data_IF_719150569401
#
_entry.id   IF_719150569401
#
_cell.length_a   1.000
_cell.length_b   1.000
_cell.length_c   1.000
_cell.angle_alpha   90.00
_cell.angle_beta   90.00
_cell.angle_gamma   90.00
#
_symmetry.space_group_name_H-M   'P 1'
#
loop_
_entity.id
_entity.type
_entity.pdbx_description
1 polymer ?
#
# COMPACT_ATOMS: atom_id res chain seq x y z
N UNK A 1 -16.54 -12.28 -9.98
CA UNK A 1 -15.87 -12.48 -8.89
C UNK A 1 -15.87 -10.92 -7.83
N UNK A 2 -16.15 -11.54 -7.15
CA UNK A 2 -16.55 -9.94 -6.00
C UNK A 2 -15.54 -10.65 -5.03
N UNK A 3 -14.38 -9.58 -4.39
CA UNK A 3 -13.82 -9.49 -3.16
C UNK A 3 -13.39 -9.00 -2.22
N UNK A 4 -14.04 -8.84 -0.97
CA UNK A 4 -13.41 -7.67 0.03
C UNK A 4 -12.06 -8.08 0.55
N UNK A 5 -11.51 -6.88 1.04
CA UNK A 5 -9.87 -6.66 1.23
C UNK A 5 -9.45 -6.05 2.73
N UNK A 6 -9.10 -6.21 3.91
CA UNK A 6 -8.65 -5.75 5.08
C UNK A 6 -7.04 -6.55 5.01
N UNK A 7 -6.53 -5.08 5.19
CA UNK A 7 -4.72 -5.28 5.38
C UNK A 7 -4.40 -4.57 6.30
N UNK A 8 -3.42 -5.29 6.93
CA UNK A 8 -2.34 -4.56 8.02
C UNK A 8 -0.68 -4.67 7.36
N UNK A 9 -0.07 -3.55 6.89
CA UNK A 9 1.52 -3.37 6.80
C UNK A 9 2.25 -2.93 7.78
N UNK A 10 3.38 -3.24 7.87
CA UNK A 10 4.35 -3.13 8.85
C UNK A 10 5.59 -3.05 7.89
N UNK A 11 6.07 -1.91 8.04
CA UNK A 11 7.60 -1.91 7.18
C UNK A 11 8.58 -0.91 7.38
N UNK A 12 9.95 -1.26 7.36
CA UNK A 12 11.00 -0.30 7.56
C UNK A 12 12.43 -0.01 7.06
N UNK A 13 12.96 0.71 7.10
CA UNK A 13 14.13 1.42 6.53
C UNK A 13 15.35 1.30 7.14
N UNK A 14 16.17 0.67 7.17
CA UNK A 14 17.72 0.65 7.79
C UNK A 14 18.61 1.53 7.57
N UNK A 15 19.72 1.95 8.33
CA UNK A 15 20.97 2.45 7.86
C UNK A 15 22.27 1.37 7.85
N UNK A 16 22.86 0.68 7.51
CA UNK A 16 23.69 -0.12 7.94
C UNK A 16 25.13 0.03 7.79
N UNK A 17 24.97 1.34 7.30
CA UNK A 17 27.01 1.91 7.45
C UNK A 17 26.58 3.56 7.85
N UNK A 18 25.82 3.85 8.83
CA UNK A 18 25.68 5.42 8.90
C UNK A 18 26.87 6.38 8.86
N UNK A 19 27.37 7.11 8.41
CA UNK A 19 27.91 8.12 7.78
C UNK A 19 27.40 9.21 9.42
N UNK A 20 28.55 10.26 9.70
CA UNK A 20 28.12 11.14 10.71
C UNK A 20 27.33 12.19 10.16
N UNK A 21 25.81 12.10 10.29
CA UNK A 21 24.87 12.86 9.79
C UNK A 21 23.84 12.04 9.19
N UNK A 22 24.37 10.56 8.88
CA UNK A 22 23.11 9.31 8.37
C UNK A 22 22.10 9.85 9.25
N UNK A 23 20.57 9.58 8.29
CA UNK A 23 19.04 9.63 9.17
C UNK A 23 18.66 8.29 10.08
N UNK A 24 18.33 8.60 10.93
CA UNK A 24 18.00 7.33 11.40
C UNK A 24 17.05 6.29 10.95
N UNK A 25 16.86 4.88 11.35
CA UNK A 25 16.28 4.07 10.69
C UNK A 25 14.49 4.59 11.16
N UNK A 26 13.92 4.65 9.92
CA UNK A 26 12.33 4.77 9.97
C UNK A 26 11.38 3.64 9.59
N UNK A 27 10.71 3.43 10.34
CA UNK A 27 9.45 2.53 10.36
C UNK A 27 7.81 3.18 10.16
N UNK A 28 7.30 2.78 9.52
CA UNK A 28 6.02 2.64 8.84
C UNK A 28 4.99 1.55 9.08
N UNK A 29 3.64 1.89 9.49
CA UNK A 29 2.27 1.43 9.96
C UNK A 29 1.68 1.93 8.74
N UNK A 30 0.71 0.93 8.58
CA UNK A 30 -0.52 1.51 7.62
C UNK A 30 -1.54 0.10 7.62
N UNK A 31 -3.15 0.46 8.10
CA UNK A 31 -4.18 -0.40 7.74
C UNK A 31 -4.70 0.01 6.30
N UNK A 32 -5.62 -0.48 5.75
CA UNK A 32 -6.25 -0.42 4.53
C UNK A 32 -7.48 -1.13 4.17
N UNK A 33 -7.77 -1.14 3.69
CA UNK A 33 -9.19 -2.30 2.73
C UNK A 33 -9.82 -2.08 1.27
N UNK A 34 -10.07 -2.66 0.83
CA UNK A 34 -10.31 -2.79 -0.62
C UNK A 34 -11.11 -3.89 -1.15
N UNK A 35 -11.78 -3.55 -2.59
CA UNK A 35 -12.82 -3.89 -3.35
C UNK A 35 -11.63 -4.73 -4.70
N UNK A 36 -12.04 -6.18 -4.72
CA UNK A 36 -11.58 -6.85 -6.18
C UNK A 36 -12.45 -7.24 -6.67
N UNK A 37 -12.60 -6.98 -7.99
CA UNK A 37 -13.31 -7.10 -9.34
C UNK A 37 -12.73 -7.96 -10.00
N UNK A 38 -13.40 -9.43 -10.58
CA UNK A 38 -12.64 -10.00 -11.67
C UNK A 38 -13.84 -10.62 -12.17
N UNK A 39 -13.17 -10.48 -13.40
CA UNK A 39 -14.21 -11.25 -14.71
C UNK A 39 -12.95 -11.98 -16.08
N UNK A 40 -13.66 -13.26 -15.66
CA UNK A 40 -13.32 -14.17 -15.91
C UNK A 40 -11.21 -13.95 -16.18
N UNK A 41 -10.59 -14.48 -16.87
CA UNK A 41 -9.11 -14.21 -16.84
C UNK A 41 -8.72 -13.25 -17.93
N UNK A 42 -10.29 -12.13 -18.07
CA UNK A 42 -9.75 -11.14 -18.78
C UNK A 42 -9.94 -9.52 -18.37
N UNK A 43 -9.93 -9.49 -17.20
CA UNK A 43 -10.04 -7.99 -16.29
C UNK A 43 -10.05 -8.35 -15.16
N UNK A 44 -9.36 -7.89 -14.30
CA UNK A 44 -9.09 -7.33 -13.09
C UNK A 44 -9.15 -6.15 -12.75
N UNK A 45 -10.02 -5.54 -11.92
CA UNK A 45 -9.88 -4.38 -11.05
C UNK A 45 -9.56 -4.54 -9.47
N UNK A 46 -8.60 -3.50 -8.92
CA UNK A 46 -8.38 -3.95 -7.67
C UNK A 46 -8.78 -2.04 -7.49
N UNK A 47 -9.14 -2.07 -6.32
CA UNK A 47 -9.37 -0.60 -5.73
C UNK A 47 -9.14 -1.06 -4.11
N UNK A 48 -7.79 0.16 -3.43
CA UNK A 48 -7.91 -0.40 -2.32
C UNK A 48 -7.54 1.25 -1.05
N UNK A 49 -8.09 1.45 -0.40
CA UNK A 49 -7.99 2.82 -0.07
C UNK A 49 -6.60 2.18 1.44
N UNK A 50 -5.56 3.07 1.84
CA UNK A 50 -4.75 2.77 2.98
C UNK A 50 -4.75 4.14 4.07
N UNK A 51 -4.64 3.62 5.23
CA UNK A 51 -4.27 4.97 6.13
C UNK A 51 -3.06 4.54 6.74
N UNK A 52 -1.75 5.21 6.70
CA UNK A 52 -1.07 5.15 7.64
C UNK A 52 -1.21 5.47 8.63
N UNK A 53 -0.58 4.64 10.00
CA UNK A 53 -0.50 4.90 11.23
C UNK A 53 -0.03 5.56 12.15
N UNK A 54 1.22 5.50 11.49
CA UNK A 54 2.73 6.20 11.68
C UNK A 54 2.85 7.31 10.48
N UNK A 55 2.76 8.45 10.89
CA UNK A 55 3.13 9.36 9.72
C UNK A 55 4.41 10.24 10.21
N UNK A 56 5.18 10.61 8.87
CA UNK A 56 5.86 11.22 9.39
C UNK A 56 5.07 13.02 8.27
N UNK A 57 6.05 13.88 9.20
CA UNK A 57 5.54 15.30 8.98
C UNK A 57 5.58 15.59 7.50
N UNK A 58 3.88 16.05 6.97
CA UNK A 58 3.27 16.16 6.05
C UNK A 58 2.70 15.25 5.26
N UNK A 59 2.27 13.77 5.39
CA UNK A 59 1.75 12.65 4.96
C UNK A 59 0.10 12.92 5.08
N UNK A 60 -0.56 12.70 3.73
CA UNK A 60 -1.93 12.17 3.52
C UNK A 60 -2.45 11.32 4.74
N UNK A 61 -3.68 11.58 5.19
CA UNK A 61 -4.37 10.88 6.56
C UNK A 61 -5.07 9.60 5.10
N UNK A 62 -5.00 9.51 4.12
CA UNK A 62 -5.60 8.03 3.56
C UNK A 62 -5.12 8.36 1.78
N UNK A 63 -4.94 6.91 1.50
CA UNK A 63 -4.38 6.90 -0.09
C UNK A 63 -5.32 6.17 -0.95
N UNK A 64 -5.73 6.26 -1.82
CA UNK A 64 -6.28 5.78 -2.99
C UNK A 64 -5.19 5.01 -3.63
N UNK A 65 -5.49 3.92 -3.74
CA UNK A 65 -5.19 2.70 -5.27
C UNK A 65 -6.00 2.41 -6.27
N UNK A 66 -5.36 2.58 -7.03
CA UNK A 66 -6.48 1.61 -8.39
C UNK A 66 -5.58 1.18 -9.26
N UNK A 67 -6.11 -0.33 -9.32
CA UNK A 67 -4.98 -1.12 -10.34
C UNK A 67 -6.32 -1.70 -11.47
N UNK A 68 -6.16 -1.47 -12.41
CA UNK A 68 -7.09 -1.96 -13.65
C UNK A 68 -5.95 -3.27 -14.80
N UNK A 69 -6.08 -4.44 -14.73
CA UNK A 69 -5.64 -5.08 -15.80
C UNK A 69 -6.61 -5.35 -16.68
N UNK A 70 -6.14 -5.69 -18.07
CA UNK A 70 -7.50 -6.04 -19.03
C UNK A 70 -6.59 -7.42 -19.84
N UNK A 71 -6.62 -8.37 -20.08
CA UNK A 71 -6.37 -9.44 -21.08
C UNK A 71 -7.13 -9.49 -22.32
N UNK A 72 -6.33 -9.35 -23.40
CA UNK A 72 -7.17 -9.41 -24.43
C UNK A 72 -6.85 -10.42 -25.31
N UNK A 73 -5.99 -11.45 -24.79
CA UNK A 73 -5.50 -12.68 -25.92
C UNK A 73 -5.06 -13.87 -24.82
#
# INVERSE_FOLDING_TARGET
MLQFAVFADYGGVYVSDPQQYDYEDKYLTGLGGGIRLFYKDRFQLKCDVGFPIDKQDKEDDAYLYILGNVNFF
#
